data_IF_998911316507
#
_entry.id   IF_998911316507
#
_cell.length_a   1.000
_cell.length_b   1.000
_cell.length_c   1.000
_cell.angle_alpha   90.00
_cell.angle_beta   90.00
_cell.angle_gamma   90.00
#
_symmetry.space_group_name_H-M   'P 1'
#
loop_
_entity.id
_entity.type
_entity.pdbx_description
1 polymer ?
#
# COMPACT_ATOMS: atom_id res chain seq x y z
N UNK A 1 6.39 26.52 -16.87
CA UNK A 1 6.55 25.74 -15.46
C UNK A 1 6.42 24.34 -15.44
N UNK A 2 7.29 23.60 -15.85
CA UNK A 2 7.63 22.21 -15.26
C UNK A 2 7.24 22.07 -13.88
N UNK A 3 5.56 21.40 -13.97
CA UNK A 3 5.90 20.76 -12.34
C UNK A 3 7.23 20.07 -11.74
N UNK A 4 8.16 20.34 -10.81
CA UNK A 4 8.95 19.86 -10.23
C UNK A 4 7.78 18.60 -9.18
N UNK A 5 7.77 17.63 -9.51
CA UNK A 5 7.48 16.72 -9.11
C UNK A 5 8.35 15.93 -8.29
N UNK A 6 8.26 16.13 -7.13
CA UNK A 6 9.28 15.27 -5.41
C UNK A 6 9.85 13.64 -6.33
N UNK A 7 10.96 13.36 -5.67
CA UNK A 7 11.20 11.85 -6.03
C UNK A 7 9.83 11.65 -4.76
N UNK A 8 9.53 9.90 -5.11
CA UNK A 8 8.50 8.89 -4.28
C UNK A 8 8.96 9.15 -3.07
N UNK A 9 10.28 8.88 -2.94
CA UNK A 9 11.07 9.01 -1.06
C UNK A 9 10.79 10.30 -0.66
N UNK A 10 10.92 11.81 -1.32
CA UNK A 10 10.29 13.15 -0.88
C UNK A 10 8.98 13.06 -0.72
N UNK A 11 8.09 12.47 -1.22
CA UNK A 11 6.78 12.49 -1.23
C UNK A 11 6.13 11.37 0.04
N UNK A 12 7.05 10.57 0.20
CA UNK A 12 6.35 9.77 1.40
C UNK A 12 7.16 10.75 2.96
N UNK A 13 8.47 11.52 3.19
CA UNK A 13 8.03 12.46 3.99
C UNK A 13 7.33 13.91 4.14
N UNK A 14 6.17 14.07 3.05
CA UNK A 14 5.38 15.14 2.62
C UNK A 14 3.94 14.38 3.14
N UNK A 15 3.99 13.26 3.15
CA UNK A 15 2.76 12.54 3.82
C UNK A 15 3.13 12.67 5.13
N UNK A 16 3.98 12.49 5.96
CA UNK A 16 4.06 12.75 7.48
C UNK A 16 4.25 13.98 7.66
N UNK A 17 5.20 15.28 6.90
CA UNK A 17 5.00 16.68 6.89
C UNK A 17 3.82 17.21 6.92
N UNK A 18 2.73 16.91 5.51
CA UNK A 18 1.47 17.82 5.66
C UNK A 18 0.65 16.93 7.08
N UNK A 19 0.72 16.54 7.56
CA UNK A 19 0.36 15.76 8.37
C UNK A 19 0.43 16.40 9.90
N UNK A 20 1.98 16.67 10.19
CA UNK A 20 1.95 17.54 11.13
C UNK A 20 2.19 19.01 11.08
N UNK A 21 2.02 18.86 9.87
CA UNK A 21 1.11 20.92 9.68
C UNK A 21 0.03 21.43 9.60
N UNK A 22 -0.46 20.42 9.31
CA UNK A 22 -2.41 20.63 8.83
C UNK A 22 -3.08 20.65 10.60
N UNK A 23 -4.18 21.39 11.05
CA UNK A 23 -4.59 21.16 12.06
C UNK A 23 -5.29 20.05 12.45
N UNK A 24 -6.27 19.56 11.12
CA UNK A 24 -7.03 18.60 10.98
C UNK A 24 -6.62 17.46 10.71
N UNK A 25 -5.06 17.17 10.15
CA UNK A 25 -4.53 15.66 9.77
C UNK A 25 -3.46 15.80 10.82
N UNK A 26 -3.35 14.81 11.38
CA UNK A 26 -2.31 14.59 12.47
C UNK A 26 -1.96 13.59 11.66
N UNK A 27 -0.20 13.63 10.77
CA UNK A 27 0.43 13.00 9.76
C UNK A 27 0.97 11.81 10.83
N UNK A 28 1.20 12.07 11.93
CA UNK A 28 1.84 11.06 12.48
C UNK A 28 1.13 9.96 12.69
N UNK A 29 -0.24 9.44 12.61
CA UNK A 29 -0.90 8.99 11.75
C UNK A 29 -1.29 8.03 10.37
N UNK A 30 -1.05 8.88 9.70
CA UNK A 30 -1.30 8.60 8.52
C UNK A 30 -0.16 8.00 7.70
N UNK A 31 1.45 8.32 8.23
CA UNK A 31 2.04 7.54 7.61
C UNK A 31 2.30 6.00 8.07
N UNK A 32 2.47 5.90 9.26
CA UNK A 32 1.96 4.72 10.08
C UNK A 32 0.79 3.69 9.13
N UNK A 33 -0.65 4.09 9.08
CA UNK A 33 -1.41 3.79 8.78
C UNK A 33 -1.09 2.89 7.15
N UNK A 34 -0.54 4.31 6.52
CA UNK A 34 -0.16 4.20 4.79
C UNK A 34 1.00 2.60 4.70
N UNK A 35 1.70 2.89 5.70
CA UNK A 35 2.90 1.75 5.78
C UNK A 35 1.90 0.59 6.17
N UNK A 36 1.35 0.44 7.24
CA UNK A 36 0.39 -0.80 7.62
C UNK A 36 -0.21 -1.52 6.35
N UNK A 37 -1.14 -0.91 5.78
CA UNK A 37 -1.61 -1.21 4.44
C UNK A 37 -1.08 -1.94 3.12
N UNK A 38 -0.15 -0.86 3.36
CA UNK A 38 1.02 -1.69 1.77
C UNK A 38 1.54 -2.66 2.71
N UNK A 39 1.88 -2.97 4.01
CA UNK A 39 3.07 -4.03 4.36
C UNK A 39 1.92 -5.14 4.38
N UNK A 40 0.56 -4.72 4.57
CA UNK A 40 -0.48 -5.83 5.01
C UNK A 40 -0.80 -6.70 4.16
N UNK A 41 -0.82 -6.05 2.80
CA UNK A 41 -0.84 -6.65 1.38
C UNK A 41 0.28 -7.60 1.12
N UNK A 42 1.29 -7.53 1.28
CA UNK A 42 2.17 -8.18 1.07
C UNK A 42 2.83 -9.79 1.82
N UNK A 43 2.30 -9.14 3.50
CA UNK A 43 2.36 -10.63 4.30
C UNK A 43 0.79 -11.47 4.03
N UNK A 44 0.01 -10.63 3.62
CA UNK A 44 -1.41 -11.26 3.18
C UNK A 44 -1.00 -12.45 2.18
N UNK A 45 -0.83 -11.67 1.09
CA UNK A 45 -0.10 -12.60 -0.36
C UNK A 45 0.93 -13.41 0.25
N UNK A 46 1.89 -13.08 1.21
CA UNK A 46 2.65 -14.40 1.25
C UNK A 46 1.97 -15.42 2.10
N UNK A 47 1.42 -15.35 3.28
CA UNK A 47 0.53 -16.23 3.93
C UNK A 47 -0.44 -17.22 3.77
N UNK A 48 -1.01 -16.94 2.58
CA UNK A 48 -2.37 -17.55 1.58
C UNK A 48 -2.00 -18.04 0.71
N UNK A 49 -0.51 -17.45 -0.11
CA UNK A 49 0.34 -17.85 -1.29
C UNK A 49 1.33 -19.43 -0.82
N UNK A 50 1.64 -19.09 0.10
CA UNK A 50 2.56 -20.37 0.71
C UNK A 50 1.34 -21.36 1.39
N UNK A 51 0.24 -20.97 1.74
CA UNK A 51 -0.81 -22.21 2.57
C UNK A 51 -1.25 -22.79 1.59
N UNK A 52 -1.45 -22.10 0.56
CA UNK A 52 -2.42 -22.84 -1.10
C UNK A 52 -1.31 -23.58 -2.00
N UNK A 53 0.24 -23.12 -2.27
CA UNK A 53 1.09 -23.68 -2.65
C UNK A 53 1.39 -25.16 -2.03
N UNK A 54 0.94 -25.38 -0.88
CA UNK A 54 0.99 -26.82 0.03
C UNK A 54 -0.50 -27.79 -0.24
N UNK A 55 -1.00 -27.02 -0.46
CA UNK A 55 -2.64 -27.71 -1.10
C UNK A 55 -2.70 -28.72 -1.97
N UNK A 56 -3.31 -29.64 -2.07
CA UNK A 56 -3.21 -30.69 -3.42
C UNK A 56 -4.06 -30.12 -4.15
N UNK A 57 -5.09 -29.24 -4.36
CA UNK A 57 -5.20 -28.26 -5.50
C UNK A 57 -4.28 -27.41 -6.26
N UNK A 58 -2.79 -27.30 -5.81
CA UNK A 58 -1.90 -26.57 -6.18
C UNK A 58 -1.93 -24.92 -6.22
N UNK A 59 -0.98 -24.19 -6.57
CA UNK A 59 -1.34 -22.74 -6.37
C UNK A 59 -1.13 -21.95 -8.30
N UNK A 60 -2.00 -21.37 -8.24
CA UNK A 60 -2.42 -21.02 -9.71
C UNK A 60 -1.81 -19.68 -9.74
N UNK A 61 -0.51 -19.78 -10.90
CA UNK A 61 0.96 -18.44 -11.10
C UNK A 61 0.29 -17.42 -11.73
N UNK A 62 0.23 -16.31 -11.18
CA UNK A 62 -0.26 -14.88 -11.38
C UNK A 62 0.51 -14.30 -12.31
N UNK A 63 1.79 -14.49 -12.50
CA UNK A 63 2.96 -13.83 -13.46
C UNK A 63 3.82 -15.20 -13.79
N UNK A 64 4.03 -16.06 -14.44
CA UNK A 64 5.11 -17.07 -13.84
C UNK A 64 6.29 -16.36 -14.57
N UNK A 65 6.71 -15.92 -16.01
CA UNK A 65 7.67 -15.25 -16.42
C UNK A 65 8.24 -14.14 -15.70
N UNK A 66 7.65 -13.54 -15.04
CA UNK A 66 8.38 -12.49 -14.37
C UNK A 66 8.46 -12.69 -13.40
N UNK A 67 7.25 -13.17 -11.82
CA UNK A 67 7.64 -13.55 -10.55
C UNK A 67 6.93 -15.16 -10.24
N UNK A 68 7.66 -15.70 -10.28
CA UNK A 68 7.19 -17.44 -10.58
C UNK A 68 6.41 -17.73 -8.99
N UNK A 69 6.85 -16.45 -7.98
CA UNK A 69 6.25 -16.88 -6.76
C UNK A 69 5.39 -16.56 -6.58
N UNK A 70 4.86 -15.83 -7.54
CA UNK A 70 3.67 -14.53 -7.41
C UNK A 70 1.96 -15.74 -7.47
N UNK A 71 1.47 -15.63 -6.83
CA UNK A 71 0.01 -16.49 -6.87
C UNK A 71 -1.07 -16.32 -6.64
N UNK A 72 -2.37 -16.38 -7.42
CA UNK A 72 -3.63 -15.72 -7.56
C UNK A 72 -4.12 -15.66 -6.41
N UNK A 73 -4.36 -16.88 -5.47
CA UNK A 73 -4.44 -17.40 -3.81
C UNK A 73 -3.73 -16.18 -2.92
N UNK A 74 -2.67 -15.95 -3.48
CA UNK A 74 -1.99 -14.73 -2.32
C UNK A 74 -2.49 -13.73 -2.41
N UNK A 75 -2.85 -13.11 -4.39
CA UNK A 75 -3.17 -11.60 -4.21
C UNK A 75 -4.52 -11.30 -3.76
N UNK A 76 -5.66 -12.25 -3.70
CA UNK A 76 -6.87 -12.81 -2.76
C UNK A 76 -5.99 -12.05 -1.20
N UNK A 77 -5.08 -13.17 -0.36
CA UNK A 77 -4.65 -12.73 0.45
C UNK A 77 -4.18 -11.21 0.82
N UNK A 78 -3.60 -10.89 0.03
CA UNK A 78 -3.47 -9.80 0.03
C UNK A 78 -4.26 -7.88 0.15
N UNK A 79 -5.05 -8.15 -0.96
CA UNK A 79 -6.66 -7.93 -0.54
C UNK A 79 -6.82 -7.90 0.76
N UNK A 80 -7.32 -9.13 0.77
CA UNK A 80 -7.98 -9.04 2.26
C UNK A 80 -7.19 -8.51 3.39
N UNK A 81 -6.30 -9.24 3.54
CA UNK A 81 -5.55 -8.48 4.73
C UNK A 81 -5.76 -7.06 4.24
N UNK A 82 -5.10 -6.34 3.78
CA UNK A 82 -5.06 -5.23 3.34
C UNK A 82 -6.66 -3.63 3.49
N UNK A 83 -7.34 -4.71 3.06
CA UNK A 83 -8.47 -3.92 3.58
C UNK A 83 -9.16 -4.78 5.04
N UNK A 84 -8.61 -5.35 5.33
CA UNK A 84 -9.36 -5.49 6.88
C UNK A 84 -8.40 -4.78 7.48
N UNK A 85 -6.91 -4.05 7.60
CA UNK A 85 -6.09 -3.21 7.98
C UNK A 85 -6.59 -1.77 7.99
N UNK A 86 -7.19 -1.48 6.37
CA UNK A 86 -7.94 -0.60 6.07
C UNK A 86 -8.71 -0.02 7.31
N UNK A 87 -9.66 -0.48 7.06
CA UNK A 87 -11.11 -0.61 7.70
C UNK A 87 -10.82 -0.36 9.11
N UNK A 88 -10.23 -1.60 10.05
CA UNK A 88 -9.83 -1.41 11.46
C UNK A 88 -9.13 0.04 11.51
N UNK A 89 -8.07 0.48 10.85
CA UNK A 89 -7.09 1.57 10.93
C UNK A 89 -8.49 2.85 11.28
N UNK A 90 -9.30 2.92 9.72
CA UNK A 90 -10.15 3.87 10.01
C UNK A 90 -11.24 3.94 10.60
N UNK A 91 -11.90 2.88 11.53
CA UNK A 91 -12.65 3.01 12.72
C UNK A 91 -12.01 3.03 13.92
N UNK A 92 -10.81 3.05 14.50
CA UNK A 92 -9.91 2.60 15.78
C UNK A 92 -8.87 3.94 15.59
N UNK A 93 -8.73 4.43 14.80
CA UNK A 93 -7.85 5.39 14.65
C UNK A 93 -9.04 7.07 14.20
N UNK A 94 -9.22 7.63 15.56
CA UNK A 94 -9.68 9.29 14.48
C UNK A 94 -9.19 10.12 13.96
N UNK A 95 -8.30 10.46 13.73
CA UNK A 95 -7.69 11.26 12.47
C UNK A 95 -8.04 10.26 11.33
N UNK A 96 -7.89 9.12 11.48
CA UNK A 96 -7.91 8.39 9.77
C UNK A 96 -9.50 8.23 9.47
N UNK A 97 -9.96 8.21 10.78
CA UNK A 97 -11.90 8.30 10.51
C UNK A 97 -12.48 9.41 9.72
N UNK A 98 -11.98 10.44 10.31
CA UNK A 98 -12.17 11.58 9.55
C UNK A 98 -11.90 11.60 8.40
N UNK A 99 -10.80 12.05 7.97
CA UNK A 99 -10.47 11.80 6.68
C UNK A 99 -11.32 10.56 5.40
N UNK A 100 -10.85 9.25 5.79
CA UNK A 100 -11.77 8.18 5.12
C UNK A 100 -13.39 8.71 4.98
N UNK A 101 -13.83 9.39 6.26
CA UNK A 101 -15.40 9.90 6.05
C UNK A 101 -15.72 10.76 5.11
N UNK A 102 -14.36 11.81 4.62
CA UNK A 102 -14.29 13.09 3.50
C UNK A 102 -14.68 12.41 2.57
N UNK A 103 -13.48 10.90 2.19
CA UNK A 103 -13.41 10.17 0.99
C UNK A 103 -14.80 9.47 0.40
N UNK A 104 -15.36 8.72 1.48
CA UNK A 104 -16.40 8.50 1.52
C UNK A 104 -18.07 8.92 1.56
N UNK A 105 -18.08 10.10 2.30
CA UNK A 105 -19.64 11.25 2.42
C UNK A 105 -20.17 11.32 0.96
N UNK A 106 -19.61 11.22 -0.28
CA UNK A 106 -20.03 11.63 -1.26
C UNK A 106 -20.73 10.21 -1.70
N UNK A 107 -20.51 9.08 -1.12
CA UNK A 107 -20.77 7.66 -1.93
C UNK A 107 -22.25 7.67 -0.94
N UNK A 108 -21.87 7.64 0.37
CA UNK A 108 -23.49 7.26 1.19
C UNK A 108 -23.67 8.08 2.40
N UNK A 109 -24.94 8.35 2.58
CA UNK A 109 -25.69 9.11 3.42
C UNK A 109 -25.12 8.60 4.98
N UNK A 110 -24.63 7.75 5.28
CA UNK A 110 -24.65 7.61 6.34
C UNK A 110 -22.65 7.16 6.56
N UNK A 111 -22.85 8.33 8.15
CA UNK A 111 -21.37 8.36 8.31
C UNK A 111 -20.57 7.15 8.97
N UNK A 112 -21.25 5.94 9.92
CA UNK A 112 -20.51 4.72 9.64
C UNK A 112 -19.90 4.23 7.98
N UNK A 113 -20.87 3.92 7.41
CA UNK A 113 -20.61 3.24 5.63
C UNK A 113 -19.89 4.51 5.65
N UNK A 114 -19.88 5.42 5.18
CA UNK A 114 -18.55 6.81 4.31
C UNK A 114 -17.42 6.37 4.81
N UNK A 115 -16.91 6.03 6.28
CA UNK A 115 -15.89 5.40 6.73
C UNK A 115 -15.47 4.03 5.87
N UNK A 116 -16.13 3.45 6.29
CA UNK A 116 -15.80 1.98 6.00
C UNK A 116 -15.33 2.02 4.14
N UNK A 117 -16.72 2.71 3.13
CA UNK A 117 -16.54 2.72 2.26
C UNK A 117 -15.08 3.58 1.72
N UNK A 118 -14.86 4.71 1.94
CA UNK A 118 -13.62 5.55 1.99
C UNK A 118 -12.44 4.58 2.15
N UNK A 119 -12.13 3.64 3.97
CA UNK A 119 -11.03 3.12 3.94
C UNK A 119 -10.97 1.91 2.96
N UNK A 120 -12.09 1.19 2.18
CA UNK A 120 -12.12 0.40 1.33
C UNK A 120 -11.65 0.70 0.02
N UNK A 121 -11.77 1.68 -0.71
CA UNK A 121 -11.16 2.14 -1.79
C UNK A 121 -9.36 2.40 -1.68
N UNK A 122 -9.38 3.34 -0.56
CA UNK A 122 -7.79 3.55 -0.32
C UNK A 122 -7.08 2.41 -0.30
N UNK A 123 -7.75 1.32 0.65
CA UNK A 123 -6.73 0.64 0.83
C UNK A 123 -6.85 -0.63 -0.54
N UNK A 124 -7.78 -0.65 -1.26
CA UNK A 124 -7.74 -1.62 -2.22
C UNK A 124 -6.92 -0.74 -3.51
N UNK A 125 -6.80 0.45 -3.53
CA UNK A 125 -5.77 1.36 -4.69
C UNK A 125 -4.27 0.94 -4.09
N UNK A 126 -4.22 1.34 -2.65
CA UNK A 126 -2.87 1.33 -2.37
C UNK A 126 -2.29 -0.58 -2.12
N UNK A 127 -3.34 -1.28 -2.34
CA UNK A 127 -2.56 -2.67 -1.96
C UNK A 127 -3.02 -3.05 -3.58
N UNK A 128 -3.08 -2.82 -5.00
CA UNK A 128 -3.13 -2.61 -6.62
C UNK A 128 -1.71 -2.19 -6.56
N UNK A 129 -1.29 -0.72 -6.15
CA UNK A 129 -0.08 0.19 -6.42
C UNK A 129 1.26 -0.48 -5.69
N UNK A 130 0.57 -1.46 -4.81
CA UNK A 130 1.84 -2.20 -3.98
C UNK A 130 2.46 -3.56 -5.00
N UNK A 131 1.44 -4.15 -5.10
CA UNK A 131 1.43 -5.56 -6.40
C UNK A 131 2.11 -4.54 -7.58
N UNK A 132 2.06 -4.07 -8.20
CA UNK A 132 2.49 -3.02 -9.19
C UNK A 132 3.59 -2.78 -8.93
N UNK A 133 4.10 -1.82 -7.94
CA UNK A 133 5.01 -1.60 -7.60
C UNK A 133 6.60 -2.97 -7.27
N UNK A 134 6.05 -3.83 -7.02
CA UNK A 134 6.99 -4.76 -6.46
C UNK A 134 7.30 -5.76 -7.60
N UNK A 135 5.87 -5.32 -8.82
CA UNK A 135 6.24 -6.13 -10.46
C UNK A 135 7.17 -5.11 -10.94
N UNK A 136 7.08 -4.11 -10.73
CA UNK A 136 8.20 -2.77 -11.99
C UNK A 136 9.63 -3.55 -11.54
N UNK A 137 9.61 -3.41 -10.16
CA UNK A 137 11.21 -3.70 -9.36
C UNK A 137 11.60 -5.07 -9.66
N UNK A 138 10.87 -6.10 -9.99
CA UNK A 138 10.89 -7.49 -9.81
C UNK A 138 11.37 -7.42 -11.78
N UNK A 139 11.19 -6.26 -12.50
CA UNK A 139 10.97 -6.22 -14.09
C UNK A 139 12.63 -5.79 -14.37
N UNK A 140 12.79 -4.57 -13.00
CA UNK A 140 14.10 -3.84 -13.82
C UNK A 140 15.07 -5.33 -13.46
N UNK A 141 15.03 -5.59 -12.17
CA UNK A 141 16.15 -6.51 -11.51
C UNK A 141 16.33 -7.81 -12.58
N UNK A 142 15.26 -8.16 -13.25
CA UNK A 142 15.54 -8.97 -14.75
C UNK A 142 16.43 -8.43 -15.47
N UNK A 143 15.88 -7.39 -15.69
CA UNK A 143 16.45 -6.17 -17.18
C UNK A 143 18.00 -6.01 -16.63
N UNK A 144 18.27 -5.67 -15.76
CA UNK A 144 19.75 -5.63 -15.05
C UNK A 144 20.40 -6.82 -14.44
N UNK A 145 19.47 -8.15 -14.84
CA UNK A 145 20.82 -9.34 -14.52
C UNK A 145 21.09 -10.26 -13.29
N UNK A 146 20.61 -8.93 -12.19
CA UNK A 146 20.41 -9.44 -11.01
C UNK A 146 19.32 -9.66 -9.98
N UNK A 147 19.69 -10.14 -9.59
CA UNK A 147 18.15 -11.07 -8.05
C UNK A 147 17.94 -10.03 -7.29
N UNK A 148 18.64 -9.60 -6.13
CA UNK A 148 18.45 -8.68 -5.22
C UNK A 148 19.00 -7.47 -5.34
N UNK A 149 18.75 -6.24 -4.97
CA UNK A 149 19.09 -5.32 -5.11
C UNK A 149 20.03 -4.88 -3.89
N UNK A 150 20.95 -5.73 -3.06
CA UNK A 150 21.70 -5.33 -2.35
C UNK A 150 21.51 -6.80 -0.71
N UNK A 151 22.49 -6.54 -0.25
CA UNK A 151 22.81 -7.95 1.21
C UNK A 151 22.90 -6.60 2.20
N UNK A 152 22.30 -5.69 2.25
CA UNK A 152 22.14 -4.86 3.64
C UNK A 152 21.33 -5.05 4.52
N UNK A 153 20.28 -6.36 4.63
CA UNK A 153 19.05 -6.35 5.37
C UNK A 153 19.31 -8.15 4.94
N UNK A 154 20.01 -8.84 6.44
CA UNK A 154 19.80 -10.34 6.41
C UNK A 154 18.42 -10.94 6.21
N UNK A 155 18.31 -11.28 5.00
CA UNK A 155 17.06 -12.41 4.84
C UNK A 155 16.33 -11.75 3.76
N UNK A 156 16.25 -10.44 3.71
CA UNK A 156 15.10 -9.15 3.42
C UNK A 156 16.17 -8.83 1.62
N UNK A 157 17.57 -8.81 1.34
CA UNK A 157 17.70 -8.04 0.49
C UNK A 157 18.18 -6.61 1.12
N UNK A 158 18.07 -5.50 -0.39
CA UNK A 158 18.50 -4.62 -0.18
C UNK A 158 17.15 -3.84 0.91
N UNK A 159 17.59 -2.30 0.78
CA UNK A 159 16.82 -1.54 1.12
C UNK A 159 15.87 -0.97 0.10
N UNK A 160 15.84 -1.42 -1.29
CA UNK A 160 15.03 -1.04 -2.36
C UNK A 160 13.93 -2.02 -2.08
N UNK A 161 14.75 -3.34 -1.74
CA UNK A 161 13.50 -4.35 -2.01
C UNK A 161 12.45 -4.28 -1.28
N UNK A 162 13.16 -3.57 -0.01
CA UNK A 162 12.24 -3.35 1.43
C UNK A 162 10.74 -2.34 0.76
N UNK A 163 11.37 -1.17 -0.03
CA UNK A 163 10.75 -0.30 0.16
C UNK A 163 9.61 -0.30 -1.54
N UNK A 164 9.95 -0.93 -2.05
CA UNK A 164 9.94 -0.65 -3.61
C UNK A 164 7.96 -1.02 -3.98
N UNK A 165 7.35 -1.28 -2.47
CA UNK A 165 6.03 -1.35 -2.49
C UNK A 165 5.25 0.09 -2.47
N UNK A 166 6.17 0.57 -1.24
CA UNK A 166 5.86 1.51 -0.96
C UNK A 166 6.16 2.77 -1.88
N UNK A 167 7.22 2.56 -2.70
CA UNK A 167 7.87 4.12 -3.44
C UNK A 167 7.08 4.25 -4.73
N UNK A 168 5.94 3.09 -5.18
CA UNK A 168 4.83 3.47 -5.83
C UNK A 168 3.46 3.82 -5.78
N UNK A 169 3.23 3.46 -4.63
CA UNK A 169 2.58 4.22 -3.80
C UNK A 169 2.15 5.38 -2.79
N UNK A 170 3.25 5.77 -3.13
CA UNK A 170 3.73 7.00 -1.79
C UNK A 170 3.25 8.24 -2.90
N UNK A 171 3.66 8.37 -4.03
CA UNK A 171 3.10 9.70 -4.91
C UNK A 171 1.39 9.68 -4.92
N UNK A 172 0.34 8.24 -4.26
CA UNK A 172 -0.67 8.01 -4.15
C UNK A 172 -1.66 8.59 -3.27
N UNK A 173 -0.70 8.41 -2.24
CA UNK A 173 -1.06 8.81 -0.80
C UNK A 173 -0.90 10.32 -0.71
N UNK A 174 0.36 10.68 -0.86
CA UNK A 174 0.54 12.29 -0.93
C UNK A 174 -0.30 12.78 -2.03
N UNK A 175 -0.81 12.82 -2.65
CA UNK A 175 -1.69 13.20 -3.42
C UNK A 175 -3.27 13.66 -2.84
N UNK A 176 -3.59 12.06 -1.90
CA UNK A 176 -4.47 12.20 -1.13
C UNK A 176 -4.60 13.26 0.15
N UNK A 177 -3.51 12.98 0.59
CA UNK A 177 -2.83 13.63 2.01
C UNK A 177 -2.99 15.56 1.71
N UNK A 178 -2.72 15.69 -0.01
CA UNK A 178 -2.75 16.84 -0.12
C UNK A 178 -3.90 17.65 -0.18
N UNK A 179 -4.97 16.99 -0.60
CA UNK A 179 -6.28 16.86 -1.19
C UNK A 179 -7.08 17.25 0.31
N UNK A 180 -6.52 16.34 0.90
CA UNK A 180 -7.54 16.12 2.49
C UNK A 180 -7.26 17.39 3.31
N UNK A 181 -6.16 17.75 3.53
CA UNK A 181 -5.35 18.50 4.04
C UNK A 181 -5.99 20.63 3.43
N UNK A 182 -6.72 20.41 2.51
CA UNK A 182 -7.23 21.46 1.64
C UNK A 182 -8.99 21.53 2.39
N UNK A 183 -9.45 20.61 2.72
CA UNK A 183 -10.99 20.60 3.63
C UNK A 183 -10.75 20.82 5.19
#
# INVERSE_FOLDING_TARGET
TLLYTPPPTAMLLGVALIGYTSAKLDGRFFLPYFVAIVKSADIGAYCLGTLFAKSPMGSHKFVPEISPKKSIEGLIGGVLLSLSVGILGALYLPNVSDAMLILGSNISGNIEVGRIVGAAIISLILCLLSIVGDLVESIWKRDSGIKDSGSYIPGMGGILDVADSLLLAAPFMYAITLTLSRF
#
